data_IF_040285420908
#
_entry.id   IF_040285420908
#
_cell.length_a   1.000
_cell.length_b   1.000
_cell.length_c   1.000
_cell.angle_alpha   90.00
_cell.angle_beta   90.00
_cell.angle_gamma   90.00
#
_symmetry.space_group_name_H-M   'P 1'
#
loop_
_entity.id
_entity.type
_entity.pdbx_description
1 polymer ?
#
# COMPACT_ATOMS: atom_id res chain seq x y z
N UNK A 1 2.88 -14.95 -28.31
CA UNK A 1 2.57 -15.63 -27.21
C UNK A 1 2.38 -16.84 -26.99
N UNK A 2 3.08 -17.67 -26.02
CA UNK A 2 3.04 -18.96 -26.01
C UNK A 2 1.55 -19.90 -26.71
N UNK A 3 1.20 -20.51 -27.54
CA UNK A 3 -0.46 -20.88 -27.72
C UNK A 3 -0.77 -21.81 -26.53
N UNK A 4 -0.23 -22.23 -25.33
CA UNK A 4 -0.54 -23.07 -24.37
C UNK A 4 -0.90 -21.98 -23.52
N UNK A 5 -0.47 -20.62 -23.12
CA UNK A 5 -0.81 -19.92 -22.44
C UNK A 5 -2.26 -19.05 -22.99
N UNK A 6 -2.03 -18.84 -23.99
CA UNK A 6 -3.42 -18.44 -24.64
C UNK A 6 -4.50 -19.12 -24.26
N UNK A 7 -4.45 -20.90 -24.56
CA UNK A 7 -5.69 -21.70 -24.03
C UNK A 7 -5.89 -21.52 -22.76
N UNK A 8 -5.22 -20.75 -21.81
CA UNK A 8 -5.90 -20.64 -20.02
C UNK A 8 -6.47 -18.98 -20.44
N UNK A 9 -6.84 -18.43 -21.05
CA UNK A 9 -7.28 -17.04 -21.37
C UNK A 9 -9.02 -17.39 -20.58
N UNK A 10 -9.83 -18.01 -20.62
CA UNK A 10 -11.15 -18.13 -20.28
C UNK A 10 -10.84 -18.54 -19.09
N UNK A 11 -10.00 -19.49 -18.53
CA UNK A 11 -9.89 -19.61 -17.21
C UNK A 11 -9.51 -18.83 -16.27
N UNK A 12 -8.46 -17.47 -17.19
CA UNK A 12 -8.04 -16.42 -16.24
C UNK A 12 -8.97 -15.29 -15.98
N UNK A 13 -10.33 -15.21 -17.03
CA UNK A 13 -11.77 -14.58 -16.97
C UNK A 13 -12.07 -15.03 -15.61
N UNK A 14 -12.49 -16.31 -15.90
CA UNK A 14 -13.35 -16.79 -14.55
C UNK A 14 -12.31 -16.65 -13.11
N UNK A 15 -11.69 -16.72 -13.13
CA UNK A 15 -10.46 -16.82 -11.62
C UNK A 15 -10.82 -15.05 -11.66
N UNK A 16 -10.83 -14.45 -12.37
CA UNK A 16 -10.90 -12.64 -11.61
C UNK A 16 -12.28 -12.47 -12.15
N UNK A 17 -13.31 -12.55 -12.45
CA UNK A 17 -15.13 -12.65 -12.23
C UNK A 17 -15.16 -13.16 -11.10
N UNK A 18 -14.51 -14.45 -10.15
CA UNK A 18 -14.85 -15.09 -9.05
C UNK A 18 -14.02 -14.16 -8.24
N UNK A 19 -13.07 -13.30 -8.26
CA UNK A 19 -12.71 -12.78 -7.02
C UNK A 19 -12.89 -11.32 -7.06
N UNK A 20 -13.13 -10.63 -8.54
CA UNK A 20 -13.70 -9.29 -8.39
C UNK A 20 -15.50 -9.38 -7.82
N UNK A 21 -16.37 -10.32 -7.88
CA UNK A 21 -17.25 -10.75 -6.74
C UNK A 21 -17.00 -10.74 -5.44
N UNK A 22 -16.19 -11.05 -4.59
CA UNK A 22 -15.77 -11.47 -3.16
C UNK A 22 -14.87 -10.75 -2.77
N UNK A 23 -14.17 -9.30 -2.77
CA UNK A 23 -13.42 -8.11 -2.45
C UNK A 23 -13.80 -8.24 -0.61
N UNK A 24 -12.66 -8.52 -0.48
CA UNK A 24 -12.54 -8.28 1.33
C UNK A 24 -11.62 -7.33 2.17
N UNK A 25 -11.98 -6.76 3.22
CA UNK A 25 -10.86 -5.73 3.41
C UNK A 25 -9.41 -6.15 3.86
N UNK A 26 -8.80 -5.25 3.70
CA UNK A 26 -6.86 -5.20 4.37
C UNK A 26 -6.87 -6.44 5.89
N UNK A 27 -6.50 -7.53 5.59
CA UNK A 27 -6.17 -8.11 6.60
C UNK A 27 -7.14 -9.13 6.80
N UNK A 28 -8.34 -9.07 6.20
CA UNK A 28 -9.32 -10.22 6.76
C UNK A 28 -9.76 -10.71 4.75
N UNK A 29 -8.63 -11.20 4.06
CA UNK A 29 -8.92 -11.66 2.75
C UNK A 29 -8.82 -13.04 2.68
N UNK A 30 -9.92 -13.51 3.89
CA UNK A 30 -10.08 -15.61 4.33
C UNK A 30 -10.38 -16.23 3.23
N UNK A 31 -11.54 -15.42 2.16
CA UNK A 31 -12.43 -16.77 0.98
C UNK A 31 -10.92 -16.20 -0.18
N UNK A 32 -10.85 -14.58 -0.20
CA UNK A 32 -9.92 -14.69 -1.03
C UNK A 32 -8.83 -15.22 -1.07
N UNK A 33 -8.33 -15.59 0.06
CA UNK A 33 -6.75 -16.16 -0.15
C UNK A 33 -6.76 -17.97 -0.02
N UNK A 34 -8.44 -18.28 0.86
CA UNK A 34 -8.50 -19.83 0.64
C UNK A 34 -9.09 -20.29 -1.34
N UNK A 35 -9.39 -18.97 -2.07
CA UNK A 35 -9.75 -19.54 -2.85
C UNK A 35 -8.03 -19.81 -4.15
N UNK A 36 -7.52 -18.53 -3.65
CA UNK A 36 -6.78 -18.58 -4.38
C UNK A 36 -5.11 -19.60 -3.92
N UNK A 37 -5.11 -20.43 -2.66
CA UNK A 37 -4.67 -21.41 -2.19
C UNK A 37 -5.30 -22.13 -2.57
N UNK A 38 -6.65 -23.13 -2.97
CA UNK A 38 -7.05 -24.05 -3.37
C UNK A 38 -6.79 -24.45 -3.96
N UNK A 39 -6.95 -23.44 -5.44
CA UNK A 39 -5.82 -23.67 -6.62
C UNK A 39 -4.89 -23.41 -7.26
N UNK A 40 -3.68 -22.63 -6.15
CA UNK A 40 -2.31 -23.15 -6.21
C UNK A 40 -1.69 -24.50 -6.02
N UNK A 41 -2.69 -25.42 -4.76
CA UNK A 41 -2.30 -26.52 -4.45
C UNK A 41 -2.86 -27.54 -5.23
N UNK A 42 -4.15 -27.14 -6.27
CA UNK A 42 -4.24 -28.06 -7.60
C UNK A 42 -3.80 -27.81 -8.62
N UNK A 43 -2.50 -27.00 -8.92
CA UNK A 43 -1.86 -27.13 -9.61
C UNK A 43 -0.28 -27.74 -9.20
N UNK A 44 -0.31 -28.05 -7.88
CA UNK A 44 0.67 -28.75 -7.29
C UNK A 44 1.88 -27.81 -6.75
N UNK A 45 1.24 -27.02 -5.81
CA UNK A 45 2.37 -26.06 -5.74
C UNK A 45 2.50 -26.24 -4.23
N UNK A 46 3.48 -25.82 -3.42
CA UNK A 46 3.90 -26.67 -2.15
C UNK A 46 3.17 -25.24 -1.15
N UNK A 47 2.38 -24.89 -0.39
CA UNK A 47 1.76 -23.70 0.62
C UNK A 47 3.03 -24.01 1.79
N UNK A 48 2.58 -22.68 1.57
CA UNK A 48 3.29 -21.92 3.30
C UNK A 48 2.01 -21.50 3.77
N UNK A 49 1.91 -21.37 4.86
CA UNK A 49 0.98 -20.57 5.69
C UNK A 49 1.32 -19.25 6.70
N UNK A 50 1.08 -18.18 7.25
CA UNK A 50 1.79 -17.75 8.21
C UNK A 50 0.89 -17.70 9.36
N UNK A 51 0.74 -18.12 10.45
CA UNK A 51 -0.66 -18.26 11.64
C UNK A 51 -0.80 -17.07 11.56
N UNK A 52 -1.92 -16.95 11.85
CA UNK A 52 -3.26 -15.84 12.33
C UNK A 52 -2.87 -14.36 11.50
N UNK A 53 -2.94 -14.65 9.80
CA UNK A 53 -2.31 -13.88 8.54
C UNK A 53 -3.23 -14.42 7.81
N UNK A 54 -3.76 -13.81 7.00
CA UNK A 54 -4.41 -14.22 5.53
C UNK A 54 -3.35 -14.09 4.26
N UNK A 55 -2.48 -14.02 4.66
CA UNK A 55 -1.20 -13.78 3.51
C UNK A 55 -0.61 -15.36 3.40
N UNK A 56 -0.15 -15.56 2.00
CA UNK A 56 0.48 -17.16 1.96
C UNK A 56 1.72 -16.86 0.50
N UNK A 57 2.81 -17.94 0.59
CA UNK A 57 3.38 -18.07 -0.73
C UNK A 57 2.93 -20.10 -1.14
N UNK A 58 3.03 -20.11 -2.66
CA UNK A 58 3.25 -21.47 -2.99
C UNK A 58 4.57 -21.56 -3.70
N UNK A 59 5.14 -22.77 -3.12
CA UNK A 59 6.70 -22.99 -4.62
C UNK A 59 6.12 -23.85 -5.07
N UNK A 60 6.83 -23.85 -6.30
CA UNK A 60 7.05 -24.94 -6.98
C UNK A 60 8.68 -24.88 -7.32
N UNK A 61 8.93 -26.15 -6.63
CA UNK A 61 10.25 -26.51 -6.67
C UNK A 61 10.90 -27.50 -8.47
N UNK A 62 11.55 -26.79 -8.59
CA UNK A 62 12.53 -27.41 -9.91
C UNK A 62 13.62 -28.20 -9.93
N UNK A 63 14.68 -27.77 -8.93
CA UNK A 63 15.55 -28.51 -8.79
C UNK A 63 16.18 -27.79 -7.85
N UNK A 64 17.06 -28.13 -6.51
CA UNK A 64 17.41 -27.06 -5.64
C UNK A 64 18.52 -26.41 -5.52
N UNK A 65 19.50 -26.83 -6.80
CA UNK A 65 20.29 -25.71 -7.10
C UNK A 65 20.36 -24.71 -7.93
N UNK A 66 18.74 -24.62 -8.46
CA UNK A 66 18.32 -23.22 -9.23
C UNK A 66 18.14 -22.17 -8.47
N UNK A 67 18.29 -21.06 -9.17
CA UNK A 67 17.65 -19.95 -8.67
C UNK A 67 16.06 -20.13 -8.43
N UNK A 68 15.92 -18.94 -7.63
CA UNK A 68 14.03 -19.02 -7.37
C UNK A 68 13.91 -17.10 -7.52
N UNK A 69 12.80 -17.04 -8.80
CA UNK A 69 12.54 -16.15 -8.84
C UNK A 69 10.81 -16.03 -8.33
N UNK A 70 10.12 -15.26 -7.50
CA UNK A 70 9.38 -15.09 -7.32
C UNK A 70 8.29 -13.95 -7.76
N UNK A 71 6.72 -13.79 -7.89
CA UNK A 71 5.72 -13.43 -8.38
C UNK A 71 4.93 -12.77 -7.41
N UNK A 72 4.69 -11.53 -6.94
CA UNK A 72 4.27 -11.15 -6.12
C UNK A 72 2.35 -10.62 -6.63
N UNK A 73 1.51 -10.83 -5.77
CA UNK A 73 0.08 -10.25 -6.04
C UNK A 73 -0.43 -10.15 -4.67
N UNK A 74 -1.83 -8.57 -4.55
CA UNK A 74 -2.17 -8.58 -3.52
C UNK A 74 -3.56 -9.23 -3.76
N UNK A 75 -3.78 -9.12 -2.16
CA UNK A 75 -5.28 -9.82 -2.38
C UNK A 75 -6.64 -8.84 -2.09
N UNK A 76 -6.32 -7.73 -1.03
CA UNK A 76 -7.33 -6.90 -0.61
C UNK A 76 -8.16 -6.15 -1.42
N UNK A 77 -9.70 -5.34 -1.30
CA UNK A 77 -10.29 -4.72 -1.50
C UNK A 77 -10.53 -3.43 -0.95
N UNK A 78 -10.83 -2.18 -1.60
CA UNK A 78 -11.01 -0.95 -1.07
C UNK A 78 -12.75 -1.23 -0.61
N UNK A 79 -12.67 -0.09 0.38
CA UNK A 79 -13.79 -0.16 1.32
C UNK A 79 -14.58 1.35 0.14
N UNK A 80 -15.29 1.05 -0.43
CA UNK A 80 -16.11 2.31 -1.74
C UNK A 80 -16.90 0.69 -2.52
N UNK A 81 -17.80 1.74 -3.17
CA UNK A 81 -19.50 0.48 -3.62
C UNK A 81 -18.59 0.56 -5.37
N UNK A 82 -18.55 -0.30 -5.65
CA UNK A 82 -18.28 -1.13 -6.99
C UNK A 82 -19.32 -0.47 -7.94
N UNK A 83 -19.26 1.15 -8.37
CA UNK A 83 -19.82 2.05 -9.35
C UNK A 83 -20.04 0.65 -10.84
N UNK A 84 -19.13 -0.57 -10.97
CA UNK A 84 -19.32 -1.33 -12.65
C UNK A 84 -20.87 -1.57 -12.53
N UNK A 85 -21.45 -1.72 -14.14
CA UNK A 85 -22.38 -2.07 -14.49
C UNK A 85 -21.54 -4.00 -15.40
N UNK A 86 -20.90 -4.81 -14.44
CA UNK A 86 -20.60 -5.59 -15.20
C UNK A 86 -21.41 -7.08 -14.38
N UNK A 87 -21.51 -8.28 -15.27
CA UNK A 87 -22.44 -8.64 -14.67
C UNK A 87 -21.70 -10.06 -13.22
N UNK A 88 -20.47 -9.23 -13.77
CA UNK A 88 -19.61 -10.00 -12.33
C UNK A 88 -19.10 -9.18 -11.14
N UNK A 89 -20.05 -8.25 -10.77
CA UNK A 89 -19.87 -6.76 -10.03
C UNK A 89 -19.90 -7.60 -8.55
N UNK A 90 -19.36 -6.80 -7.63
CA UNK A 90 -19.13 -7.13 -6.25
C UNK A 90 -20.82 -7.69 -5.36
N UNK A 91 -20.80 -8.50 -4.77
CA UNK A 91 -21.81 -9.26 -3.93
C UNK A 91 -21.40 -8.67 -2.60
N UNK A 92 -20.41 -7.80 -2.13
CA UNK A 92 -20.23 -7.40 -1.21
C UNK A 92 -20.57 -5.83 -0.91
N UNK A 93 -21.54 -5.66 -0.02
CA UNK A 93 -21.77 -4.34 -0.03
C UNK A 93 -20.55 -3.53 0.45
N UNK A 94 -20.40 -1.86 -0.17
CA UNK A 94 -18.93 -1.08 0.20
C UNK A 94 -17.95 -1.93 0.26
N UNK A 95 -17.70 -3.05 -0.64
CA UNK A 95 -16.25 -3.07 -1.00
C UNK A 95 -16.23 -3.32 -2.62
N UNK A 96 -14.86 -3.07 -3.14
CA UNK A 96 -14.29 -3.13 -4.35
C UNK A 96 -13.30 -3.49 -4.76
N UNK A 97 -12.64 -4.45 -6.05
CA UNK A 97 -11.70 -4.42 -6.46
C UNK A 97 -10.56 -3.10 -7.58
N UNK A 98 -11.21 -1.70 -6.95
CA UNK A 98 -11.70 -1.06 -8.00
C UNK A 98 -9.72 -0.56 -8.10
N UNK A 99 -8.64 -1.00 -7.34
CA UNK A 99 -7.22 -1.05 -7.51
C UNK A 99 -7.08 -2.10 -8.15
N UNK A 100 -8.05 -3.36 -8.33
CA UNK A 100 -7.44 -4.50 -9.45
C UNK A 100 -6.68 -5.31 -9.25
N UNK A 101 -6.36 -5.63 -7.61
CA UNK A 101 -6.03 -6.57 -7.41
C UNK A 101 -6.62 -8.05 -7.50
N UNK A 102 -8.09 -7.77 -8.15
CA UNK A 102 -8.37 -9.32 -9.02
C UNK A 102 -8.02 -10.07 -10.04
N UNK A 103 -7.43 -8.41 -10.88
CA UNK A 103 -6.74 -8.64 -11.89
C UNK A 103 -5.06 -9.61 -11.58
N UNK A 104 -4.72 -8.43 -10.96
CA UNK A 104 -3.00 -8.98 -10.41
C UNK A 104 -3.49 -10.87 -9.61
N UNK A 105 -4.05 -11.02 -9.09
CA UNK A 105 -4.39 -12.32 -8.90
C UNK A 105 -4.75 -13.25 -9.57
N UNK A 106 -5.31 -13.03 -10.61
CA UNK A 106 -6.18 -13.59 -11.87
C UNK A 106 -4.55 -14.12 -12.65
N UNK A 107 -3.60 -13.53 -13.23
CA UNK A 107 -2.63 -13.19 -13.67
C UNK A 107 -1.57 -13.71 -12.88
N UNK A 108 -1.81 -13.49 -11.86
CA UNK A 108 -0.28 -14.78 -10.92
C UNK A 108 -1.10 -16.36 -11.08
N UNK A 109 -2.27 -16.60 -10.82
CA UNK A 109 -2.57 -17.60 -10.51
C UNK A 109 -2.42 -18.49 -12.41
N UNK A 110 -2.96 -17.51 -13.05
CA UNK A 110 -3.38 -18.15 -14.72
C UNK A 110 -1.28 -18.50 -15.05
N UNK A 111 -0.93 -17.28 -14.50
CA UNK A 111 0.97 -17.53 -14.81
C UNK A 111 1.15 -19.09 -13.66
N UNK A 112 0.67 -19.34 -12.48
CA UNK A 112 1.59 -20.45 -11.62
C UNK A 112 1.21 -21.51 -12.64
N UNK A 113 -0.47 -21.90 -12.98
CA UNK A 113 -1.29 -22.64 -13.80
C UNK A 113 -0.01 -23.33 -15.26
N UNK A 114 0.21 -22.28 -15.89
CA UNK A 114 0.56 -22.21 -17.24
C UNK A 114 2.63 -22.85 -16.60
N UNK A 115 2.66 -22.83 -15.68
CA UNK A 115 4.44 -22.51 -15.36
C UNK A 115 4.37 -24.34 -14.73
N UNK A 116 3.37 -24.79 -13.72
CA UNK A 116 3.37 -25.71 -13.43
C UNK A 116 2.94 -27.17 -14.87
N UNK A 117 2.32 -26.28 -15.67
CA UNK A 117 2.32 -26.98 -16.89
C UNK A 117 3.22 -28.39 -17.33
N UNK A 118 4.17 -27.04 -17.62
CA UNK A 118 5.52 -26.91 -18.11
C UNK A 118 6.55 -27.01 -17.23
N UNK A 119 6.72 -27.42 -16.02
CA UNK A 119 7.66 -27.59 -15.11
C UNK A 119 9.02 -28.17 -15.93
N UNK A 120 8.71 -28.93 -16.76
CA UNK A 120 9.79 -29.37 -17.14
C UNK A 120 11.22 -28.35 -17.64
N UNK A 121 10.18 -27.12 -18.34
CA UNK A 121 11.18 -26.48 -19.16
C UNK A 121 12.00 -25.56 -18.41
N UNK A 122 10.96 -25.05 -17.33
CA UNK A 122 12.07 -24.61 -16.32
C UNK A 122 13.56 -24.49 -15.80
N UNK A 123 13.80 -23.12 -16.04
CA UNK A 123 15.45 -22.73 -15.27
C UNK A 123 15.80 -22.57 -14.13
N UNK A 124 14.29 -21.89 -13.50
CA UNK A 124 14.36 -21.37 -12.20
C UNK A 124 13.20 -22.28 -10.96
N UNK A 125 13.63 -22.00 -9.90
CA UNK A 125 12.11 -22.51 -8.93
C UNK A 125 11.08 -21.44 -8.76
N UNK A 126 9.75 -21.18 -8.72
CA UNK A 126 8.88 -20.13 -8.97
C UNK A 126 8.13 -20.78 -7.40
N UNK A 127 8.47 -19.10 -7.04
CA UNK A 127 6.80 -18.55 -5.93
C UNK A 127 6.43 -17.21 -6.05
N UNK A 128 5.01 -17.86 -5.67
CA UNK A 128 4.45 -17.15 -5.68
C UNK A 128 3.83 -16.48 -4.86
N UNK A 129 3.39 -15.12 -4.09
CA UNK A 129 3.15 -14.44 -2.78
C UNK A 129 2.20 -13.63 -3.08
N UNK A 130 0.86 -14.48 -2.39
CA UNK A 130 -0.32 -13.77 -2.24
C UNK A 130 -0.12 -12.49 -0.88
N UNK A 131 -0.14 -11.75 -1.19
CA UNK A 131 0.10 -10.62 -0.61
C UNK A 131 -1.22 -10.20 0.09
N UNK A 132 -1.70 -10.67 1.62
CA UNK A 132 -2.23 -9.28 3.06
C UNK A 132 -2.31 -7.62 3.17
N UNK A 133 -3.29 -7.31 2.98
CA UNK A 133 -3.35 -5.57 3.21
C UNK A 133 -2.49 -4.55 2.61
N UNK A 134 -2.20 -4.85 1.39
CA UNK A 134 -2.15 -3.59 0.98
C UNK A 134 -2.10 -2.26 0.36
N UNK A 135 -3.59 -2.44 0.63
CA UNK A 135 -4.28 -1.15 0.86
C UNK A 135 -4.49 -0.21 2.32
N UNK A 136 -4.29 -0.92 3.32
CA UNK A 136 -4.42 -0.19 4.87
C UNK A 136 -2.92 0.06 5.30
N UNK A 137 -2.28 1.12 5.10
CA UNK A 137 -0.90 1.22 5.65
C UNK A 137 -0.85 1.29 7.15
N UNK A 138 -2.23 0.89 8.20
CA UNK A 138 -2.16 0.49 9.38
C UNK A 138 -1.86 -0.97 10.03
N UNK A 139 -1.83 -1.40 8.77
CA UNK A 139 -1.69 -3.03 8.86
C UNK A 139 -1.01 -3.26 7.58
N UNK A 140 0.65 -3.59 8.45
CA UNK A 140 2.06 -3.41 7.16
C UNK A 140 1.88 -4.80 6.49
N UNK A 141 1.23 -5.38 5.63
CA UNK A 141 0.83 -6.67 4.91
C UNK A 141 2.17 -6.89 4.21
N UNK A 142 2.85 -6.54 3.60
CA UNK A 142 4.17 -6.80 3.07
C UNK A 142 5.10 -6.85 4.13
N UNK A 143 5.53 -6.07 4.88
CA UNK A 143 6.55 -5.90 6.14
C UNK A 143 6.34 -7.20 6.57
N UNK A 144 5.27 -7.32 7.30
CA UNK A 144 5.13 -8.61 8.16
C UNK A 144 5.22 -9.80 7.48
N UNK A 145 5.19 -9.85 6.16
CA UNK A 145 5.32 -11.22 5.21
C UNK A 145 6.54 -11.46 5.28
N UNK A 146 7.58 -10.32 4.62
CA UNK A 146 8.89 -10.31 5.04
C UNK A 146 9.44 -10.86 6.25
N UNK A 147 8.95 -10.37 6.83
CA UNK A 147 9.32 -10.90 8.60
C UNK A 147 9.17 -12.25 8.79
N UNK A 148 8.22 -13.07 8.21
CA UNK A 148 7.66 -14.08 8.15
C UNK A 148 8.32 -14.98 7.40
N UNK A 149 9.41 -14.34 6.74
CA UNK A 149 10.06 -15.26 5.76
C UNK A 149 9.48 -15.58 4.40
N UNK A 150 8.80 -14.70 3.50
CA UNK A 150 8.08 -15.02 2.23
C UNK A 150 9.73 -14.70 1.17
N UNK A 151 10.00 -13.74 1.65
CA UNK A 151 11.30 -13.81 1.19
C UNK A 151 12.56 -14.25 0.77
N UNK A 152 12.70 -15.76 2.14
CA UNK A 152 13.49 -16.45 2.43
C UNK A 152 13.90 -17.13 0.87
N UNK A 153 15.25 -17.30 0.57
CA UNK A 153 15.34 -17.70 -0.27
C UNK A 153 15.05 -17.40 -1.87
N UNK A 154 14.80 -16.29 -2.09
CA UNK A 154 14.62 -15.79 -3.28
C UNK A 154 15.17 -14.65 -3.89
N UNK A 155 15.47 -15.09 -4.81
CA UNK A 155 16.85 -14.25 -5.34
C UNK A 155 16.76 -12.96 -6.15
N UNK A 156 15.23 -13.14 -7.14
CA UNK A 156 14.84 -11.89 -7.56
C UNK A 156 13.20 -12.19 -7.50
N UNK A 157 12.23 -10.99 -7.27
CA UNK A 157 10.80 -11.16 -6.87
C UNK A 157 10.00 -9.79 -8.43
N UNK A 158 9.57 -10.40 -8.77
CA UNK A 158 8.45 -9.22 -9.57
C UNK A 158 6.88 -9.18 -9.22
N UNK A 159 6.69 -8.00 -9.52
CA UNK A 159 5.34 -7.61 -9.18
C UNK A 159 4.13 -6.84 -10.37
N UNK A 160 3.46 -6.69 -10.71
CA UNK A 160 2.79 -6.11 -11.42
C UNK A 160 1.66 -5.51 -11.00
N UNK A 161 1.15 -3.86 -11.72
CA UNK A 161 -0.20 -3.04 -11.10
C UNK A 161 -0.58 -2.73 -12.67
N UNK A 162 -2.33 -3.21 -12.36
CA UNK A 162 -2.65 -2.31 -14.14
C UNK A 162 -3.42 -1.14 -13.83
N UNK A 163 -2.98 -0.55 -14.47
CA UNK A 163 -3.19 1.01 -14.46
C UNK A 163 -4.55 1.30 -15.90
N UNK A 164 -5.36 1.81 -15.41
CA UNK A 164 -6.62 1.65 -16.53
C UNK A 164 -6.91 2.72 -17.47
N UNK A 165 -5.53 3.87 -16.82
CA UNK A 165 -5.26 5.14 -18.33
C UNK A 165 -4.66 5.30 -19.34
N UNK A 166 -3.72 3.35 -19.09
CA UNK A 166 -2.92 2.88 -20.13
C UNK A 166 -3.55 2.40 -21.27
N UNK A 167 -3.44 2.06 -22.53
CA UNK A 167 -3.78 1.58 -23.46
C UNK A 167 -3.51 0.24 -23.44
N UNK A 168 -5.12 -0.63 -23.89
CA UNK A 168 -4.48 -2.16 -23.45
C UNK A 168 -3.99 -2.83 -24.43
N UNK A 169 -2.91 -3.94 -23.59
CA UNK A 169 -1.96 -4.65 -24.70
C UNK A 169 -0.48 -4.06 -24.04
N UNK A 170 -0.07 -2.30 -23.46
CA UNK A 170 0.64 -1.98 -23.25
C UNK A 170 0.93 -2.49 -21.93
N UNK A 171 2.92 -2.72 -22.08
CA UNK A 171 3.35 -2.87 -20.50
C UNK A 171 4.12 -1.33 -20.19
N UNK A 172 4.59 -1.06 -19.35
CA UNK A 172 5.69 0.43 -18.87
C UNK A 172 6.31 0.03 -17.68
N UNK A 173 7.67 0.18 -17.77
CA UNK A 173 8.29 -0.45 -16.68
C UNK A 173 9.18 1.43 -16.35
N UNK A 174 9.57 1.47 -15.26
CA UNK A 174 10.94 2.25 -15.24
C UNK A 174 12.13 1.63 -14.37
N UNK A 175 13.48 1.81 -14.95
CA UNK A 175 14.53 1.69 -14.48
C UNK A 175 14.49 2.54 -13.17
N UNK A 176 15.26 2.20 -12.30
CA UNK A 176 15.12 2.67 -10.46
C UNK A 176 13.31 2.92 -10.31
N UNK A 177 13.57 4.33 -9.65
CA UNK A 177 12.06 4.41 -8.71
C UNK A 177 11.02 4.19 -9.68
N UNK A 178 9.95 3.26 -9.11
CA UNK A 178 8.80 3.15 -10.20
C UNK A 178 7.74 3.75 -9.12
N UNK A 179 7.79 4.03 -8.24
CA UNK A 179 6.91 4.53 -6.58
C UNK A 179 7.35 5.39 -6.04
N UNK A 180 6.89 6.47 -5.22
CA UNK A 180 7.47 7.21 -4.36
C UNK A 180 7.42 6.52 -2.88
N UNK A 181 8.62 7.03 -2.16
CA UNK A 181 7.90 6.86 -0.47
C UNK A 181 6.81 6.86 -0.13
N UNK A 182 5.90 6.56 0.09
CA UNK A 182 4.36 7.36 0.87
C UNK A 182 4.15 6.87 1.84
N UNK A 183 3.42 8.35 2.33
CA UNK A 183 2.82 7.97 3.96
C UNK A 183 1.99 8.77 4.29
N UNK A 184 0.78 8.48 4.86
CA UNK A 184 -0.22 9.36 5.56
C UNK A 184 0.47 9.67 6.85
N UNK A 185 -0.14 10.94 7.88
CA UNK A 185 0.04 11.60 8.63
C UNK A 185 -1.18 12.00 9.06
N UNK A 186 -0.84 11.86 10.74
CA UNK A 186 -2.08 12.90 11.22
C UNK A 186 -1.52 13.40 12.34
N UNK A 187 -1.89 14.82 12.53
CA UNK A 187 -1.27 15.19 13.51
C UNK A 187 -2.18 15.91 14.56
N UNK A 188 -2.09 15.57 15.72
CA UNK A 188 -2.98 16.49 16.86
C UNK A 188 -2.55 17.35 17.71
N UNK A 189 -2.88 18.59 17.87
CA UNK A 189 -2.77 19.60 18.42
C UNK A 189 -3.62 19.88 19.88
N UNK A 190 -2.89 19.92 21.09
CA UNK A 190 -4.13 20.56 22.06
C UNK A 190 -3.66 21.74 22.74
N UNK A 191 -4.10 22.16 22.63
CA UNK A 191 -4.43 23.59 23.20
C UNK A 191 -4.70 23.79 24.83
N UNK A 192 -5.40 25.05 25.52
CA UNK A 192 -6.29 25.30 26.29
C UNK A 192 -7.04 26.01 25.77
N UNK A 193 -8.55 26.06 26.01
CA UNK A 193 -9.82 27.34 25.79
C UNK A 193 -9.78 28.12 26.53
N UNK A 194 -10.25 28.95 25.76
CA UNK A 194 -10.43 30.12 26.42
C UNK A 194 -11.59 31.21 25.78
N UNK A 195 -12.18 32.11 26.71
CA UNK A 195 -12.98 33.00 25.76
C UNK A 195 -12.94 34.27 24.89
N UNK A 196 -12.87 34.14 23.76
CA UNK A 196 -12.46 34.88 22.85
C UNK A 196 -11.54 36.11 22.69
N UNK A 197 -12.61 37.09 23.85
CA UNK A 197 -11.88 38.25 24.52
C UNK A 197 -10.78 37.95 25.09
N UNK A 198 -10.28 37.34 25.64
CA UNK A 198 -9.66 36.69 27.06
C UNK A 198 -8.63 35.74 26.47
N UNK A 199 -7.73 36.06 24.96
CA UNK A 199 -7.15 34.91 24.44
C UNK A 199 -5.48 34.52 25.09
N UNK A 200 -5.41 35.58 26.15
CA UNK A 200 -4.37 35.29 27.08
C UNK A 200 -3.94 34.28 27.94
N UNK A 201 -5.44 33.93 28.23
CA UNK A 201 -5.97 32.92 29.05
C UNK A 201 -5.72 31.49 28.77
N UNK A 202 -5.68 31.34 27.06
CA UNK A 202 -5.41 30.19 26.35
C UNK A 202 -4.63 30.02 25.45
N UNK A 203 -4.67 28.52 25.51
CA UNK A 203 -3.51 28.23 23.60
C UNK A 203 -4.59 27.97 22.78
N UNK A 204 -4.37 28.35 21.32
CA UNK A 204 -5.03 28.45 20.42
C UNK A 204 -4.76 27.62 19.74
N UNK A 205 -4.85 26.30 19.92
CA UNK A 205 -4.84 25.09 19.39
C UNK A 205 -5.16 25.22 17.40
N UNK A 206 -5.45 26.03 16.89
CA UNK A 206 -5.93 25.95 15.66
C UNK A 206 -4.79 27.11 15.05
N UNK A 207 -4.37 27.82 15.52
CA UNK A 207 -3.29 28.78 15.08
C UNK A 207 -2.10 28.09 15.01
N UNK A 208 -1.76 27.07 16.38
CA UNK A 208 -0.84 26.41 16.14
C UNK A 208 -0.87 25.02 15.14
N UNK A 209 -1.53 24.35 15.01
CA UNK A 209 -1.67 23.61 13.36
C UNK A 209 -1.88 24.35 12.44
N UNK A 210 -1.90 25.09 12.06
CA UNK A 210 -1.82 26.42 10.90
C UNK A 210 -0.48 26.46 10.75
N UNK A 211 0.35 26.56 11.52
CA UNK A 211 1.65 27.39 11.61
C UNK A 211 2.35 25.87 11.26
N UNK A 212 2.40 24.72 12.00
CA UNK A 212 3.23 23.63 12.16
C UNK A 212 2.60 23.30 10.52
N UNK A 213 1.44 23.17 9.81
CA UNK A 213 1.37 23.23 8.60
C UNK A 213 2.12 23.60 7.72
N UNK A 214 1.95 25.46 7.73
CA UNK A 214 2.95 26.35 7.05
C UNK A 214 4.46 25.75 7.47
N UNK A 215 5.03 25.45 8.21
CA UNK A 215 6.55 25.25 8.39
C UNK A 215 7.17 23.85 7.88
N UNK A 216 5.89 22.85 7.49
CA UNK A 216 6.02 21.87 7.20
C UNK A 216 6.43 22.08 5.53
N UNK A 217 5.29 22.58 4.90
CA UNK A 217 5.35 23.43 3.68
C UNK A 217 6.60 24.13 3.25
N UNK A 218 7.07 24.40 4.32
CA UNK A 218 8.13 25.56 3.92
C UNK A 218 9.86 24.19 3.99
N UNK A 219 9.39 23.35 5.13
CA UNK A 219 10.48 22.26 5.01
C UNK A 219 10.93 21.71 3.48
N UNK A 220 9.63 21.26 2.78
CA UNK A 220 9.75 21.05 1.19
C UNK A 220 10.60 21.67 0.53
N UNK A 221 9.93 22.82 0.15
CA UNK A 221 10.41 24.49 -0.40
C UNK A 221 11.64 24.15 -0.33
N UNK A 222 12.43 24.58 0.98
CA UNK A 222 13.75 24.90 1.52
C UNK A 222 14.54 24.11 1.91
N UNK A 223 14.54 22.94 2.21
CA UNK A 223 15.12 21.68 2.71
C UNK A 223 15.36 20.43 1.98
N UNK A 224 13.93 19.94 1.13
CA UNK A 224 14.91 19.11 0.17
C UNK A 224 15.49 19.58 -1.46
N UNK A 225 16.07 18.89 -2.03
CA UNK A 225 16.64 19.11 -2.82
C UNK A 225 15.55 19.16 -4.29
N UNK A 226 16.39 20.50 -5.17
CA UNK A 226 15.02 20.23 -6.30
C UNK A 226 15.28 19.41 -7.28
N UNK A 227 15.92 18.61 -7.46
CA UNK A 227 16.34 17.50 -8.11
C UNK A 227 16.05 15.92 -7.39
N UNK A 228 15.06 15.83 -6.48
CA UNK A 228 14.59 15.24 -5.69
C UNK A 228 13.26 15.30 -5.09
N UNK A 229 12.20 15.17 -6.07
CA UNK A 229 10.83 15.95 -5.71
C UNK A 229 10.14 15.28 -4.64
N UNK A 230 9.60 16.28 -3.75
CA UNK A 230 8.89 15.87 -2.20
C UNK A 230 7.17 16.75 -2.32
N UNK A 231 6.53 16.13 -2.06
CA UNK A 231 5.30 16.63 -1.73
C UNK A 231 4.90 16.00 0.03
N UNK A 232 4.35 17.49 0.19
CA UNK A 232 3.39 17.27 1.50
C UNK A 232 2.11 17.75 1.07
N UNK A 233 1.13 17.15 2.06
CA UNK A 233 -0.40 17.72 1.50
C UNK A 233 -1.28 17.93 2.78
N UNK A 234 -2.00 18.57 3.11
CA UNK A 234 -2.90 18.91 4.18
C UNK A 234 -4.38 18.23 3.30
N UNK A 235 -4.72 17.44 3.75
CA UNK A 235 -6.44 16.95 3.03
C UNK A 235 -7.31 17.14 3.94
N UNK A 236 -7.36 17.20 5.67
CA UNK A 236 -8.14 17.54 6.63
C UNK A 236 -7.65 18.18 7.39
N UNK A 237 -8.70 19.28 7.80
CA UNK A 237 -8.17 19.89 9.24
C UNK A 237 -9.58 20.41 9.56
N UNK A 238 -9.59 19.53 11.33
CA UNK A 238 -10.62 19.38 11.92
C UNK A 238 -10.41 20.11 13.34
N UNK A 239 -11.43 21.52 14.34
CA UNK A 239 -11.21 21.69 14.99
C UNK A 239 -11.51 22.77 15.87
N UNK A 240 -11.88 23.12 16.89
CA UNK A 240 -12.57 24.16 17.39
C UNK A 240 -14.35 23.79 17.67
N UNK A 241 -14.93 23.84 18.36
CA UNK A 241 -16.48 24.06 19.01
C UNK A 241 -17.49 25.14 18.86
N UNK A 242 -17.31 26.13 18.90
CA UNK A 242 -17.69 27.47 18.86
C UNK A 242 -17.10 28.59 18.33
N UNK A 243 -17.54 29.78 17.78
CA UNK A 243 -16.72 30.95 17.36
C UNK A 243 -16.11 31.71 17.56
N UNK A 244 -16.70 31.75 19.49
CA UNK A 244 -16.09 32.69 20.29
C UNK A 244 -15.22 32.37 21.57
N UNK A 245 -14.77 30.66 20.91
CA UNK A 245 -14.00 30.50 21.99
C UNK A 245 -12.78 30.15 21.33
N UNK A 246 -11.39 30.29 21.79
CA UNK A 246 -10.26 29.74 21.57
C UNK A 246 -9.98 28.63 21.66
N UNK A 247 -10.02 27.74 20.50
CA UNK A 247 -9.60 26.13 20.49
C UNK A 247 -8.95 25.58 20.86
N UNK A 248 -9.47 24.30 22.11
CA UNK A 248 -8.21 23.40 23.02
C UNK A 248 -7.89 22.42 22.35
N UNK A 249 -8.42 21.80 20.69
CA UNK A 249 -7.79 20.41 19.75
C UNK A 249 -8.34 21.32 18.47
N UNK A 250 -7.07 20.53 17.51
CA UNK A 250 -7.16 20.55 16.06
C UNK A 250 -6.73 19.04 15.26
N UNK A 251 -7.56 18.51 14.85
CA UNK A 251 -6.79 17.61 14.10
C UNK A 251 -6.40 17.48 12.74
N UNK A 252 -5.40 17.29 12.21
CA UNK A 252 -5.21 17.72 10.38
C UNK A 252 -4.83 15.96 10.09
N UNK A 253 -4.89 16.03 8.86
CA UNK A 253 -4.73 14.93 8.41
C UNK A 253 -4.03 15.35 6.99
N UNK A 254 -3.07 14.17 6.43
CA UNK A 254 -2.34 14.28 5.42
C UNK A 254 -2.04 13.38 4.63
N UNK A 255 -1.12 13.55 3.56
CA UNK A 255 -0.11 12.60 2.87
C UNK A 255 1.20 13.75 2.49
N UNK A 256 2.24 12.23 2.62
CA UNK A 256 3.75 12.88 2.11
C UNK A 256 4.00 12.13 0.99
N UNK A 257 5.04 12.62 0.46
CA UNK A 257 5.73 11.75 -0.54
C UNK A 257 7.23 11.86 -0.78
N UNK A 258 8.18 10.96 -1.32
CA UNK A 258 9.81 11.15 -1.41
C UNK A 258 10.04 10.57 -2.72
N UNK A 259 10.63 11.05 -3.04
CA UNK A 259 11.27 10.10 -4.64
C UNK A 259 12.46 9.68 -3.98
N UNK A 260 13.16 9.57 -3.00
CA UNK A 260 13.99 8.81 -2.41
C UNK A 260 14.13 8.52 -1.02
N UNK A 261 14.73 7.91 -0.30
CA UNK A 261 15.19 7.76 1.30
C UNK A 261 16.10 8.68 1.99
N UNK A 262 16.85 9.31 1.44
CA UNK A 262 17.53 10.61 2.21
C UNK A 262 16.26 12.07 2.01
N UNK A 263 15.32 12.22 0.99
CA UNK A 263 14.24 13.24 1.18
C UNK A 263 13.24 12.88 1.86
N UNK A 264 12.56 11.26 2.34
CA UNK A 264 12.05 10.96 3.11
C UNK A 264 12.48 11.66 4.50
N UNK A 265 13.83 10.91 4.90
CA UNK A 265 14.40 11.24 6.55
C UNK A 265 14.71 12.53 6.65
N UNK A 266 15.00 13.41 5.82
CA UNK A 266 14.78 14.88 6.01
C UNK A 266 13.79 15.19 6.30
N UNK A 267 12.58 14.89 5.83
CA UNK A 267 10.95 15.01 5.89
C UNK A 267 10.59 14.82 7.14
N UNK A 268 10.80 14.02 7.57
CA UNK A 268 10.39 12.54 9.40
C UNK A 268 10.85 13.65 10.32
N UNK A 269 12.59 13.84 9.83
CA UNK A 269 13.57 14.97 11.06
C UNK A 269 13.15 16.03 11.00
N UNK A 270 12.49 16.78 10.19
CA UNK A 270 12.42 18.18 10.25
C UNK A 270 10.67 18.06 11.21
N UNK A 271 9.83 16.90 10.28
CA UNK A 271 9.12 17.38 11.37
C UNK A 271 8.77 16.78 12.82
N UNK A 272 9.52 15.92 13.33
CA UNK A 272 9.57 15.97 14.34
C UNK A 272 10.14 17.28 15.16
N UNK A 273 11.24 17.68 14.53
CA UNK A 273 11.96 19.07 15.26
C UNK A 273 10.92 20.31 15.30
N UNK A 274 9.94 20.24 14.44
CA UNK A 274 8.70 20.80 14.56
C UNK A 274 7.46 20.98 15.62
N UNK A 275 7.44 19.09 15.54
CA UNK A 275 6.60 18.83 16.84
C UNK A 275 7.08 19.54 18.95
N UNK A 276 8.48 18.93 18.64
CA UNK A 276 9.35 19.58 19.52
C UNK A 276 9.26 21.19 19.92
N UNK A 277 9.42 21.95 19.03
CA UNK A 277 9.08 23.21 18.88
C UNK A 277 7.68 23.98 19.50
N UNK A 278 6.46 22.93 18.93
CA UNK A 278 5.54 23.11 19.38
C UNK A 278 5.35 23.06 20.78
N UNK A 279 5.55 21.58 21.07
CA UNK A 279 5.89 21.50 22.60
C UNK A 279 6.90 22.56 23.34
N UNK A 280 7.44 23.14 23.06
CA UNK A 280 8.51 24.16 23.95
C UNK A 280 7.07 25.44 23.92
N UNK A 281 6.20 25.58 22.62
CA UNK A 281 5.43 26.78 23.31
C UNK A 281 3.83 26.16 23.75
N UNK A 282 4.23 25.47 24.81
CA UNK A 282 3.05 24.66 25.94
C UNK A 282 2.07 24.15 25.00
N UNK A 283 1.97 23.52 23.53
CA UNK A 283 1.01 22.62 23.42
C UNK A 283 1.37 21.54 23.49
N UNK A 284 0.38 20.42 23.53
CA UNK A 284 0.65 18.58 23.35
C UNK A 284 0.74 18.81 22.43
N UNK A 285 1.40 17.81 21.69
CA UNK A 285 1.35 18.03 20.11
C UNK A 285 1.61 16.31 19.86
N UNK A 286 1.50 15.42 18.99
CA UNK A 286 1.24 14.16 18.35
C UNK A 286 1.54 13.97 17.37
N UNK A 287 2.24 13.63 16.31
CA UNK A 287 2.01 13.35 15.01
C UNK A 287 2.59 12.02 14.09
N UNK A 288 1.26 11.16 13.91
CA UNK A 288 2.16 9.72 13.73
C UNK A 288 1.68 9.74 12.18
N UNK A 289 3.02 8.88 11.70
CA UNK A 289 3.43 8.49 10.32
C UNK A 289 3.01 6.86 10.46
N UNK A 290 2.00 6.62 9.43
CA UNK A 290 1.84 5.26 8.93
C UNK A 290 2.50 5.31 7.41
N UNK A 291 3.17 4.89 6.57
CA UNK A 291 3.61 4.37 4.98
C UNK A 291 4.66 3.42 4.80
N UNK A 292 4.88 3.71 3.70
CA UNK A 292 5.76 2.52 2.71
C UNK A 292 6.81 2.99 1.96
N UNK A 293 8.08 2.09 1.62
CA UNK A 293 8.69 2.62 0.86
C UNK A 293 8.93 2.90 -0.39
N UNK A 294 9.65 3.52 -0.72
CA UNK A 294 9.15 3.41 -2.50
C UNK A 294 9.43 2.31 -3.49
N UNK A 295 8.93 2.14 -4.51
CA UNK A 295 9.15 0.70 -5.13
C UNK A 295 10.66 0.90 -6.31
N UNK A 296 11.55 0.42 -6.19
CA UNK A 296 12.82 0.38 -6.87
C UNK A 296 13.23 -0.53 -7.46
N UNK A 297 13.09 -0.39 -9.15
CA UNK A 297 13.65 -1.61 -10.15
C UNK A 297 14.96 -1.98 -10.17
N UNK A 298 15.56 -2.86 -10.16
CA UNK A 298 16.79 -3.19 -9.92
C UNK A 298 17.30 -2.57 -11.61
N UNK A 299 18.83 -1.97 -11.95
CA UNK A 299 18.84 -1.83 -12.89
C UNK A 299 19.44 -2.47 -13.99
N UNK A 300 19.85 -3.90 -13.98
CA UNK A 300 19.21 -5.28 -14.71
C UNK A 300 18.40 -5.65 -15.35
#
# INVERSE_FOLDING_TARGET
IEPDLLALRDFSYEVRHHLHRIPEYSGAEFKTSAYCRGLMEEFGYRITLYPGFTGFHGDLAVDPTLPTIAFRADMDGLEMHDMSEVAFKSTHEGMAHNCGHDSHMAIALTAARFLAANRDRLRYNVRFIFQMAEEDMRVPGAEKMVELGCMKGVDEVYALHNDGAMETGTIKFNQGVMSSWGSAWTLDVHGISAHGSTPHKGLDAIREAVRIIEDMDYIVAKRTSPFSPAVFGCGMINGGTIPNAIADHVQARGTIRAMDAETDQILKNSFRDIIAQSELRGFKTTMVHAGYPAVENHPQ
#
